data_IF_295682715465
#
_entry.id   IF_295682715465
#
_cell.length_a   1.000
_cell.length_b   1.000
_cell.length_c   1.000
_cell.angle_alpha   90.00
_cell.angle_beta   90.00
_cell.angle_gamma   90.00
#
_symmetry.space_group_name_H-M   'P 1'
#
loop_
_entity.id
_entity.type
_entity.pdbx_description
1 polymer ?
#
# COMPACT_ATOMS: atom_id res chain seq x y z
N UNK A 1 -8.33 5.65 3.49
CA UNK A 1 -8.51 6.90 4.23
C UNK A 1 -7.97 6.61 5.51
N UNK A 2 -7.99 5.73 6.21
CA UNK A 2 -6.98 5.69 7.75
C UNK A 2 -5.83 5.28 7.52
N UNK A 3 -5.54 4.50 6.70
CA UNK A 3 -4.01 3.92 6.60
C UNK A 3 -3.31 5.07 6.12
N UNK A 4 -3.37 5.66 5.27
CA UNK A 4 -2.42 7.23 5.03
C UNK A 4 -2.17 7.76 6.02
N UNK A 5 -3.06 8.04 6.95
CA UNK A 5 -2.79 8.71 7.98
C UNK A 5 -1.38 8.24 8.64
N UNK A 6 -1.34 7.11 9.22
CA UNK A 6 -0.33 6.19 10.04
C UNK A 6 0.50 6.69 9.30
N UNK A 7 0.99 6.32 8.09
CA UNK A 7 2.43 6.70 7.16
C UNK A 7 3.12 8.28 7.08
N UNK A 8 1.60 8.73 6.71
CA UNK A 8 2.11 10.61 6.84
C UNK A 8 2.55 11.13 7.92
N UNK A 9 1.85 10.04 9.13
CA UNK A 9 2.06 10.81 10.81
C UNK A 9 3.64 9.63 11.02
N UNK A 10 3.71 9.21 10.77
CA UNK A 10 5.30 8.37 11.02
C UNK A 10 5.93 9.37 10.39
N UNK A 11 6.28 9.50 9.18
CA UNK A 11 7.28 10.59 8.34
C UNK A 11 7.15 12.10 8.83
N UNK A 12 6.30 12.15 9.30
CA UNK A 12 6.39 13.79 10.20
C UNK A 12 6.79 14.08 11.09
N UNK A 13 6.64 13.25 11.69
CA UNK A 13 7.51 12.95 12.95
C UNK A 13 8.63 12.55 12.60
N UNK A 14 9.23 12.58 11.71
CA UNK A 14 10.93 12.70 11.06
C UNK A 14 11.55 13.56 10.73
N UNK A 15 10.53 14.58 10.70
CA UNK A 15 10.72 15.78 10.12
C UNK A 15 10.68 15.82 9.05
N UNK A 16 10.59 14.82 8.26
CA UNK A 16 10.80 15.18 6.58
C UNK A 16 9.35 15.74 6.15
N UNK A 17 9.38 16.96 5.38
CA UNK A 17 7.77 17.83 5.48
C UNK A 17 6.96 17.56 4.48
N UNK A 18 5.97 17.24 5.26
CA UNK A 18 4.63 17.09 4.00
C UNK A 18 4.24 17.29 2.63
N UNK A 19 5.04 18.20 2.46
CA UNK A 19 5.35 18.90 1.06
C UNK A 19 6.16 18.39 -0.11
N UNK A 20 7.08 17.78 0.69
CA UNK A 20 8.10 16.92 -0.43
C UNK A 20 7.61 14.95 -0.43
N UNK A 21 6.17 14.40 -0.12
CA UNK A 21 5.90 13.41 0.04
C UNK A 21 4.39 13.37 -1.51
N UNK A 22 5.02 12.71 -2.66
CA UNK A 22 4.00 12.56 -3.49
C UNK A 22 3.03 11.19 -2.87
N UNK A 23 2.35 11.05 -2.48
CA UNK A 23 1.41 9.70 -2.69
C UNK A 23 0.64 9.32 -4.32
N UNK A 24 0.87 8.29 -4.34
CA UNK A 24 -0.18 7.90 -5.88
C UNK A 24 -1.04 7.27 -4.88
N UNK A 25 -2.20 7.14 -5.98
CA UNK A 25 -3.58 6.48 -5.41
C UNK A 25 -3.28 4.97 -5.13
N UNK A 26 -4.04 4.58 -4.03
CA UNK A 26 -3.97 2.88 -4.07
C UNK A 26 -4.34 2.07 -4.55
N UNK A 27 -3.90 1.16 -5.34
CA UNK A 27 -4.65 0.06 -6.17
C UNK A 27 -4.83 -0.69 -4.86
N UNK A 28 -6.45 -1.32 -4.81
CA UNK A 28 -7.07 -2.06 -4.03
C UNK A 28 -7.61 -3.25 -5.30
N UNK A 29 -6.75 -4.49 -4.58
CA UNK A 29 -7.14 -5.38 -5.19
C UNK A 29 -8.56 -6.44 -4.51
N UNK A 30 -9.61 -6.74 -5.50
CA UNK A 30 -10.03 -8.22 -4.63
C UNK A 30 -9.41 -9.63 -5.22
N UNK A 31 -9.43 -10.28 -3.98
CA UNK A 31 -8.14 -11.65 -3.60
C UNK A 31 -9.60 -12.57 -4.19
N UNK A 32 -9.56 -13.51 -4.95
CA UNK A 32 -10.55 -14.64 -5.21
C UNK A 32 -9.56 -15.65 -5.15
N UNK A 33 -10.36 -16.86 -4.41
CA UNK A 33 -9.60 -18.45 -4.63
C UNK A 33 -10.76 -19.25 -5.54
N UNK A 34 -10.52 -19.79 -6.24
CA UNK A 34 -11.30 -20.48 -6.90
C UNK A 34 -11.32 -22.05 -6.23
N UNK A 35 -12.82 -22.40 -6.35
CA UNK A 35 -13.19 -24.22 -5.54
C UNK A 35 -13.42 -24.75 -7.00
N UNK A 36 -12.94 -26.08 -6.85
CA UNK A 36 -13.23 -27.07 -7.81
C UNK A 36 -14.25 -27.96 -7.37
N UNK A 37 -14.88 -28.80 -8.55
CA UNK A 37 -15.66 -30.04 -7.99
C UNK A 37 -14.67 -31.07 -8.33
N UNK A 38 -15.35 -32.27 -7.52
CA UNK A 38 -14.96 -33.80 -7.70
C UNK A 38 -14.04 -34.13 -9.46
N UNK A 39 -14.77 -33.77 -10.52
CA UNK A 39 -14.18 -33.91 -11.76
C UNK A 39 -13.41 -32.62 -12.20
N UNK A 40 -12.84 -31.87 -11.36
CA UNK A 40 -12.00 -30.46 -11.85
C UNK A 40 -12.72 -29.70 -12.24
N UNK A 41 -14.03 -29.20 -12.58
CA UNK A 41 -14.67 -28.33 -13.18
C UNK A 41 -14.80 -26.99 -12.35
N UNK A 42 -14.67 -25.96 -12.32
CA UNK A 42 -14.83 -25.10 -11.59
C UNK A 42 -16.15 -24.84 -10.88
N UNK A 43 -16.26 -24.48 -9.80
CA UNK A 43 -17.44 -24.49 -8.76
C UNK A 43 -18.09 -23.45 -8.32
N UNK A 44 -16.96 -22.13 -7.78
CA UNK A 44 -17.45 -21.19 -7.55
C UNK A 44 -16.07 -20.30 -7.09
N UNK A 45 -16.18 -19.09 -7.48
CA UNK A 45 -14.86 -17.98 -7.29
C UNK A 45 -15.29 -17.46 -5.67
N UNK A 46 -14.97 -17.08 -4.90
CA UNK A 46 -14.60 -17.17 -3.02
C UNK A 46 -14.27 -15.53 -2.93
N UNK A 47 -14.24 -14.45 -2.54
CA UNK A 47 -13.18 -13.49 -1.99
C UNK A 47 -12.87 -14.20 -0.94
N UNK A 48 -11.56 -14.15 -1.31
CA UNK A 48 -10.79 -14.36 -0.66
C UNK A 48 -9.86 -13.29 0.75
N UNK A 49 -9.64 -12.00 0.14
CA UNK A 49 -9.50 -11.20 0.83
C UNK A 49 -9.06 -10.28 -0.37
N UNK A 50 -8.59 -8.72 0.31
CA UNK A 50 -8.74 -7.85 -0.36
C UNK A 50 -6.42 -7.26 0.03
N UNK A 51 -5.78 -6.66 -1.06
CA UNK A 51 -4.71 -6.30 -1.25
C UNK A 51 -4.56 -5.13 -1.49
N UNK A 52 -4.03 -4.52 -1.06
CA UNK A 52 -3.97 -2.85 -0.86
C UNK A 52 -2.75 -2.61 -0.97
N UNK A 53 -2.20 -2.11 -2.43
CA UNK A 53 -0.58 -1.85 -2.59
C UNK A 53 -0.46 -0.10 -2.72
N UNK A 54 0.35 0.49 -1.96
CA UNK A 54 0.23 1.78 -2.44
C UNK A 54 2.03 2.31 -2.37
N UNK A 55 2.00 2.87 -3.24
CA UNK A 55 3.37 3.43 -3.66
C UNK A 55 3.36 5.17 -3.11
N UNK A 56 4.59 5.29 -2.50
CA UNK A 56 5.23 6.78 -1.59
C UNK A 56 5.95 7.04 -2.52
N UNK A 57 6.11 8.18 -2.78
CA UNK A 57 7.92 8.74 -3.67
C UNK A 57 7.94 9.64 -2.72
N UNK A 58 9.39 9.88 -1.96
CA UNK A 58 9.62 11.17 -1.06
C UNK A 58 10.57 11.97 -2.09
N UNK A 59 10.87 12.96 -2.55
CA UNK A 59 11.54 13.83 -3.21
C UNK A 59 12.13 14.81 -2.27
N UNK A 60 13.56 14.79 -1.45
CA UNK A 60 13.78 15.64 -0.57
C UNK A 60 15.34 16.05 -0.71
N UNK A 61 15.60 17.67 -0.48
CA UNK A 61 17.11 18.17 -0.82
C UNK A 61 17.72 17.50 -0.03
N UNK A 62 17.23 17.65 1.31
CA UNK A 62 18.28 16.86 2.50
C UNK A 62 18.32 15.38 2.28
N UNK A 63 18.88 14.89 1.50
CA UNK A 63 19.77 13.57 1.31
C UNK A 63 19.42 12.69 2.46
N UNK A 64 20.79 13.80 3.21
CA UNK A 64 21.04 13.21 4.65
C UNK A 64 20.15 12.68 6.08
N UNK A 65 19.07 13.38 5.91
CA UNK A 65 17.72 12.82 6.56
C UNK A 65 16.71 12.07 6.26
N UNK A 66 16.89 11.94 4.50
CA UNK A 66 16.16 10.25 3.82
C UNK A 66 16.82 9.26 4.33
N UNK A 67 18.41 9.36 4.31
CA UNK A 67 19.12 8.27 4.21
C UNK A 67 18.85 7.40 5.85
N UNK A 68 18.69 7.95 6.76
CA UNK A 68 18.61 7.73 8.31
C UNK A 68 17.30 7.27 8.23
N UNK A 69 16.55 7.03 7.15
CA UNK A 69 14.73 6.47 7.33
C UNK A 69 14.90 4.82 6.65
N UNK A 70 15.67 4.65 6.49
CA UNK A 70 15.81 3.05 5.46
C UNK A 70 16.89 2.50 6.32
#
# INVERSE_FOLDING_TARGET
MRTERKEKKYLSSKRVIAYEMMFSAGNFNKDFGTTYNKNGTTRQQILTGFTLTQSVSIQSKEVNKIEKLS
#
